data_IF_884654404822
#
_entry.id   IF_884654404822
#
_cell.length_a   1.000
_cell.length_b   1.000
_cell.length_c   1.000
_cell.angle_alpha   90.00
_cell.angle_beta   90.00
_cell.angle_gamma   90.00
#
_symmetry.space_group_name_H-M   'P 1'
#
loop_
_entity.id
_entity.type
_entity.pdbx_description
1 polymer ?
#
# COMPACT_ATOMS: atom_id res chain seq x y z
N UNK A 1 -13.53 8.41 -13.63
CA UNK A 1 -13.65 9.21 -12.38
C UNK A 1 -13.94 10.54 -11.44
N UNK A 2 -14.18 11.34 -12.55
CA UNK A 2 -14.02 13.35 -12.63
C UNK A 2 -15.16 13.19 -11.22
N UNK A 3 -16.33 12.28 -10.96
CA UNK A 3 -17.59 12.15 -10.20
C UNK A 3 -17.11 11.74 -8.56
N UNK A 4 -15.83 11.19 -8.28
CA UNK A 4 -15.49 10.89 -7.63
C UNK A 4 -15.08 11.42 -6.34
N UNK A 5 -15.68 11.07 -4.95
CA UNK A 5 -15.27 12.22 -3.94
C UNK A 5 -14.30 12.05 -3.46
N UNK A 6 -13.58 13.36 -2.76
CA UNK A 6 -12.07 13.55 -2.13
C UNK A 6 -11.17 11.92 -1.86
N UNK A 7 -12.68 11.67 -0.70
CA UNK A 7 -12.13 10.12 0.11
C UNK A 7 -11.98 8.95 -0.68
N UNK A 8 -12.63 8.84 -1.68
CA UNK A 8 -12.51 7.93 -2.38
C UNK A 8 -11.67 7.71 -3.84
N UNK A 9 -11.06 8.82 -4.18
CA UNK A 9 -10.37 8.71 -4.68
C UNK A 9 -8.94 9.06 -3.96
N UNK A 10 -8.45 9.91 -2.43
CA UNK A 10 -7.35 9.09 -1.77
C UNK A 10 -7.67 7.82 -1.63
N UNK A 11 -8.32 6.82 -1.20
CA UNK A 11 -7.94 5.43 -1.07
C UNK A 11 -7.91 4.54 -2.22
N UNK A 12 -8.36 4.98 -3.72
CA UNK A 12 -7.99 4.03 -4.56
C UNK A 12 -7.02 4.94 -4.72
N UNK A 13 -6.61 6.07 -4.94
CA UNK A 13 -5.19 6.69 -5.13
C UNK A 13 -3.98 5.94 -4.47
N UNK A 14 -4.00 5.90 -3.02
CA UNK A 14 -3.73 4.42 -2.27
C UNK A 14 -3.28 3.00 -2.84
N UNK A 15 -4.21 2.38 -3.15
CA UNK A 15 -4.17 1.41 -3.81
C UNK A 15 -3.43 1.12 -4.67
N UNK A 16 -4.08 1.91 -5.81
CA UNK A 16 -2.77 2.62 -7.06
C UNK A 16 -1.43 2.19 -7.04
N UNK A 17 -1.41 2.90 -5.41
CA UNK A 17 0.22 2.93 -5.23
C UNK A 17 0.83 1.92 -4.59
N UNK A 18 -0.34 0.69 -3.80
CA UNK A 18 0.60 -0.64 -3.04
C UNK A 18 0.22 -1.67 -4.23
N UNK A 19 -0.26 -1.55 -5.39
CA UNK A 19 -0.61 -2.19 -6.29
C UNK A 19 1.26 -2.49 -7.27
N UNK A 20 1.30 -0.65 -7.49
CA UNK A 20 3.33 -0.87 -7.82
C UNK A 20 3.94 -1.25 -7.15
N UNK A 21 4.08 -1.00 -5.77
CA UNK A 21 5.09 -0.89 -4.66
C UNK A 21 5.17 -2.79 -4.04
N UNK A 22 3.95 -3.29 -4.29
CA UNK A 22 4.12 -4.52 -4.11
C UNK A 22 4.54 -5.19 -5.01
N UNK A 23 4.29 -5.04 -6.38
CA UNK A 23 4.90 -5.66 -7.58
C UNK A 23 6.16 -5.19 -8.02
N UNK A 24 6.74 -3.88 -7.43
CA UNK A 24 8.32 -4.22 -7.49
C UNK A 24 8.90 -4.43 -6.24
N UNK A 25 8.46 -4.67 -5.50
CA UNK A 25 8.44 -5.32 -4.07
C UNK A 25 9.12 -6.87 -4.83
N UNK A 26 8.22 -7.63 -5.15
CA UNK A 26 7.84 -8.87 -5.07
C UNK A 26 9.25 -9.90 -5.66
N UNK A 27 9.45 -10.94 -5.06
CA UNK A 27 10.28 -11.56 -5.72
C UNK A 27 10.73 -12.42 -7.32
N UNK A 28 12.03 -12.27 -8.05
CA UNK A 28 11.43 -12.76 -9.18
C UNK A 28 12.18 -11.48 -9.92
N UNK A 29 12.36 -12.16 -11.44
CA UNK A 29 13.26 -10.96 -11.95
C UNK A 29 11.92 -10.33 -13.41
N UNK A 30 11.73 -9.56 -13.52
CA UNK A 30 10.79 -9.09 -14.16
C UNK A 30 11.12 -7.43 -14.61
N UNK A 31 11.95 -7.15 -15.45
CA UNK A 31 12.51 -5.44 -15.80
C UNK A 31 11.54 -4.74 -16.55
N UNK A 32 10.06 -5.30 -16.76
CA UNK A 32 9.09 -4.98 -17.84
C UNK A 32 8.12 -4.29 -16.31
N UNK A 33 7.51 -5.07 -15.82
CA UNK A 33 6.84 -4.78 -14.14
C UNK A 33 7.99 -4.21 -13.56
N UNK A 34 8.78 -3.95 -13.23
CA UNK A 34 9.58 -3.62 -12.64
C UNK A 34 9.40 -1.57 -12.82
N UNK A 35 9.82 -1.14 -14.08
CA UNK A 35 10.13 0.09 -14.66
C UNK A 35 8.45 0.37 -14.46
N UNK A 36 7.16 -0.17 -15.20
CA UNK A 36 5.97 0.25 -14.73
C UNK A 36 5.44 0.91 -13.81
N UNK A 37 6.39 -0.22 -12.91
CA UNK A 37 5.50 -0.18 -11.60
C UNK A 37 6.92 1.28 -11.05
N UNK A 38 7.72 1.49 -11.13
CA UNK A 38 8.74 2.81 -10.76
C UNK A 38 7.62 4.04 -11.30
N UNK A 39 7.45 4.14 -12.74
CA UNK A 39 6.67 5.09 -13.43
C UNK A 39 4.89 5.39 -13.29
N UNK A 40 4.45 4.15 -12.26
CA UNK A 40 3.42 3.98 -12.10
C UNK A 40 3.51 4.89 -10.48
N UNK A 41 4.60 4.49 -9.54
CA UNK A 41 4.74 5.33 -8.29
C UNK A 41 4.99 7.08 -8.63
N UNK A 42 5.82 7.10 -9.87
CA UNK A 42 6.27 8.56 -9.89
C UNK A 42 4.97 9.23 -9.83
N UNK A 43 4.30 9.23 -11.06
CA UNK A 43 2.80 9.87 -11.68
C UNK A 43 1.95 9.90 -10.12
N UNK A 44 1.70 8.69 -9.20
CA UNK A 44 1.27 8.98 -8.14
C UNK A 44 1.50 9.84 -7.08
N UNK A 45 2.89 10.14 -6.53
CA UNK A 45 3.79 11.20 -6.22
C UNK A 45 3.46 12.42 -7.04
N UNK A 46 3.18 12.56 -7.85
CA UNK A 46 3.29 13.89 -9.09
C UNK A 46 1.71 14.50 -8.15
N UNK A 47 0.65 13.53 -8.94
CA UNK A 47 -1.14 13.64 -9.30
C UNK A 47 -1.90 13.42 -7.83
N UNK A 48 -1.64 12.65 -7.24
CA UNK A 48 -2.51 11.66 -6.14
C UNK A 48 -2.91 12.75 -5.12
N UNK A 49 -2.51 13.73 -4.76
CA UNK A 49 -2.94 15.22 -4.02
C UNK A 49 -3.45 16.05 -4.98
N UNK A 50 -3.31 16.47 -5.92
CA UNK A 50 -3.95 17.02 -6.98
C UNK A 50 -5.15 16.92 -6.94
N UNK A 51 -4.92 15.91 -7.49
CA UNK A 51 -6.68 14.96 -8.04
C UNK A 51 -7.48 14.33 -6.92
N UNK A 52 -6.95 14.87 -5.83
CA UNK A 52 -8.14 14.59 -4.07
C UNK A 52 -8.53 15.64 -4.10
N UNK A 53 -7.34 17.13 -4.08
CA UNK A 53 -7.75 18.40 -3.80
C UNK A 53 -8.51 18.96 -4.85
N UNK A 54 -8.56 18.55 -6.30
CA UNK A 54 -9.33 19.12 -7.75
C UNK A 54 -9.76 18.54 -8.39
N UNK A 55 -10.79 17.35 -8.13
CA UNK A 55 -11.20 16.21 -8.59
C UNK A 55 -11.63 16.81 -9.47
N UNK A 56 -11.73 17.86 -10.10
CA UNK A 56 -12.51 18.52 -11.71
C UNK A 56 -10.73 18.52 -12.60
N UNK A 57 -10.02 18.07 -12.17
CA UNK A 57 -9.17 18.73 -12.83
C UNK A 57 -8.69 17.14 -13.87
N UNK A 58 -8.88 17.69 -14.92
CA UNK A 58 -8.90 16.14 -15.82
C UNK A 58 -8.03 15.62 -16.20
N UNK A 59 -6.75 15.94 -16.29
CA UNK A 59 -5.36 16.67 -16.41
C UNK A 59 -4.50 15.36 -14.87
N UNK A 60 -4.94 15.18 -13.90
CA UNK A 60 -4.55 14.65 -12.82
C UNK A 60 -5.75 13.51 -12.33
N UNK A 61 -6.99 13.52 -13.08
CA UNK A 61 -7.60 12.16 -13.08
C UNK A 61 -7.12 11.35 -13.58
N UNK A 62 -6.50 11.55 -14.97
CA UNK A 62 -6.20 11.04 -16.09
C UNK A 62 -5.05 10.24 -15.80
N UNK A 63 -4.02 10.78 -14.91
CA UNK A 63 -2.87 10.20 -14.93
C UNK A 63 -2.87 9.63 -13.38
N UNK A 64 -3.82 9.50 -12.61
CA UNK A 64 -4.24 8.78 -12.04
C UNK A 64 -4.81 7.46 -12.26
N UNK A 65 -5.67 7.38 -13.08
CA UNK A 65 -6.28 6.67 -13.97
C UNK A 65 -5.03 5.84 -14.85
N UNK A 66 -4.06 6.07 -15.27
CA UNK A 66 -2.62 5.94 -16.06
C UNK A 66 -1.90 4.85 -14.67
N UNK A 67 -1.92 5.65 -13.65
CA UNK A 67 -0.62 4.55 -12.76
C UNK A 67 -2.02 3.56 -12.30
N UNK A 68 -3.02 3.59 -11.61
CA UNK A 68 -3.70 2.27 -11.23
C UNK A 68 -3.75 1.06 -12.45
N UNK A 69 -3.46 1.46 -13.96
CA UNK A 69 -4.02 0.88 -14.96
C UNK A 69 -2.05 0.25 -14.92
N UNK A 70 -1.21 1.06 -14.73
CA UNK A 70 -0.18 0.55 -14.73
C UNK A 70 0.71 -0.48 -13.41
N UNK A 71 0.04 -0.11 -11.85
CA UNK A 71 -0.06 -0.92 -11.18
C UNK A 71 -0.83 -2.55 -11.73
N UNK A 72 -1.73 -2.18 -11.63
CA UNK A 72 -2.29 -3.43 -12.33
C UNK A 72 -1.76 -4.53 -13.51
N UNK A 73 -1.06 -3.88 -14.48
CA UNK A 73 -0.03 -4.74 -15.13
C UNK A 73 0.84 -5.18 -14.07
N UNK A 74 1.50 -4.42 -13.60
CA UNK A 74 2.59 -4.80 -12.70
C UNK A 74 2.68 -5.69 -11.84
N UNK A 75 1.12 -5.81 -11.15
CA UNK A 75 1.38 -6.97 -10.16
C UNK A 75 1.04 -8.24 -10.24
N UNK A 76 1.13 -8.83 -11.96
CA UNK A 76 1.06 -10.04 -12.41
C UNK A 76 2.51 -10.31 -12.26
N UNK A 77 3.28 -9.57 -11.79
CA UNK A 77 4.71 -10.14 -10.94
C UNK A 77 4.19 -10.71 -9.41
N UNK A 78 3.24 -10.14 -8.64
CA UNK A 78 2.85 -10.23 -6.78
C UNK A 78 2.46 -9.35 -6.49
N UNK A 79 1.62 -9.63 -5.76
CA UNK A 79 1.09 -9.19 -5.04
C UNK A 79 2.08 -9.56 -3.35
N UNK A 80 1.82 -8.62 -2.20
CA UNK A 80 2.60 -9.44 -1.22
C UNK A 80 1.52 -9.02 0.25
N UNK A 81 1.56 -8.97 1.33
CA UNK A 81 1.17 -8.71 2.43
C UNK A 81 0.04 -7.37 3.12
N UNK A 82 0.17 -6.74 1.86
CA UNK A 82 -0.73 -5.51 2.19
C UNK A 82 -2.19 -5.86 1.47
N UNK A 83 -2.44 -6.27 1.11
CA UNK A 83 -3.19 -6.97 0.03
C UNK A 83 -3.73 -8.11 0.61
N UNK A 84 -3.12 -9.09 1.14
CA UNK A 84 -3.35 -10.28 2.03
C UNK A 84 -3.78 -10.02 3.30
N UNK A 85 -3.80 -9.00 4.26
CA UNK A 85 -4.56 -8.85 5.38
C UNK A 85 -5.49 -7.92 4.85
N UNK A 86 -5.22 -6.99 4.36
CA UNK A 86 -6.29 -5.96 3.42
C UNK A 86 -7.80 -6.67 3.16
N UNK A 87 -7.87 -7.88 2.60
CA UNK A 87 -9.06 -8.57 1.98
C UNK A 87 -9.98 -9.59 3.22
N UNK A 88 -9.34 -10.06 4.09
CA UNK A 88 -10.30 -10.08 4.96
C UNK A 88 -10.34 -8.95 5.71
N UNK A 89 -10.06 -8.33 6.39
CA UNK A 89 -10.68 -7.11 6.95
C UNK A 89 -11.79 -6.39 5.82
N UNK A 90 -11.29 -6.23 4.60
CA UNK A 90 -12.25 -6.19 3.70
C UNK A 90 -13.56 -6.85 3.50
N UNK A 91 -13.57 -7.89 3.86
CA UNK A 91 -14.74 -9.19 3.66
C UNK A 91 -15.45 -9.25 4.84
N UNK A 92 -14.69 -9.06 6.29
CA UNK A 92 -15.20 -9.02 7.32
C UNK A 92 -16.07 -8.20 8.37
N UNK A 93 -15.38 -6.78 8.12
CA UNK A 93 -15.45 -5.67 8.67
C UNK A 93 -15.61 -4.59 7.82
N UNK A 94 -16.12 -4.86 6.18
CA UNK A 94 -16.71 -3.98 5.62
C UNK A 94 -15.80 -2.25 5.48
N UNK A 95 -14.38 -2.68 5.29
CA UNK A 95 -13.34 -1.46 5.01
C UNK A 95 -13.35 -1.45 3.71
N UNK A 96 -13.30 -0.28 3.47
CA UNK A 96 -12.94 0.37 1.86
C UNK A 96 -11.62 -0.17 1.60
N UNK A 97 -11.32 -0.94 0.35
CA UNK A 97 -10.20 -1.88 0.21
C UNK A 97 -9.01 -0.73 -0.29
N UNK A 98 -8.90 0.39 -0.80
CA UNK A 98 -8.22 1.21 -0.37
C UNK A 98 -7.72 1.40 0.76
N UNK A 99 -8.67 1.87 1.25
CA UNK A 99 -8.09 2.71 2.34
C UNK A 99 -7.47 1.52 3.67
N UNK A 100 -7.73 0.19 3.36
CA UNK A 100 -7.17 -0.84 4.20
C UNK A 100 -5.53 -1.10 3.83
N UNK A 101 -5.75 -1.00 2.19
CA UNK A 101 -3.84 -1.00 2.30
C UNK A 101 -3.25 0.08 2.15
N UNK A 102 -3.88 1.58 2.35
CA UNK A 102 -2.96 2.67 2.66
C UNK A 102 -2.65 2.34 4.59
N UNK A 103 -3.57 2.00 5.09
CA UNK A 103 -3.00 1.88 6.60
C UNK A 103 -1.85 0.83 7.07
N UNK A 104 -2.23 -0.29 5.85
CA UNK A 104 -1.56 -1.83 6.44
C UNK A 104 0.22 -1.12 5.76
N UNK A 105 -0.07 -0.35 4.89
CA UNK A 105 0.84 -0.27 3.84
C UNK A 105 2.56 -0.22 4.98
N UNK A 106 2.37 1.26 5.68
CA UNK A 106 3.57 0.98 6.85
C UNK A 106 4.09 0.01 7.23
N UNK A 107 3.08 -0.32 8.01
CA UNK A 107 3.55 -1.73 8.90
C UNK A 107 4.09 -2.78 7.64
N UNK A 108 3.75 -3.32 6.64
CA UNK A 108 3.71 -4.28 6.19
C UNK A 108 5.46 -3.60 5.31
N UNK A 109 5.73 -2.67 5.03
CA UNK A 109 7.29 -2.41 4.56
C UNK A 109 8.01 -2.45 5.53
N UNK A 110 7.78 -1.98 6.96
CA UNK A 110 9.00 -1.96 7.80
C UNK A 110 8.99 -3.23 8.77
N UNK A 111 7.60 -3.89 8.18
CA UNK A 111 8.13 -5.89 8.81
C UNK A 111 9.20 -6.33 7.52
N UNK A 112 8.87 -5.78 6.06
CA UNK A 112 9.89 -6.34 5.01
C UNK A 112 11.08 -5.61 5.14
N UNK A 113 11.51 -4.57 5.93
CA UNK A 113 13.01 -3.47 5.49
C UNK A 113 14.05 -4.78 5.16
N UNK A 114 14.06 -5.56 6.04
CA UNK A 114 15.41 -6.52 5.76
C UNK A 114 15.81 -6.93 4.10
N UNK A 115 14.50 -7.07 3.86
CA UNK A 115 14.35 -7.92 2.31
C UNK A 115 14.06 -6.84 1.03
N UNK A 116 13.68 -5.77 1.53
CA UNK A 116 13.50 -4.98 0.25
C UNK A 116 14.07 -3.01 0.71
N UNK A 117 14.62 -3.07 1.61
CA UNK A 117 15.58 -1.79 1.98
C UNK A 117 16.10 -1.35 0.42
N UNK A 118 17.07 -1.86 -0.10
CA UNK A 118 17.62 -1.70 -1.64
C UNK A 118 16.79 -1.18 -2.60
N UNK A 119 15.56 -1.91 -2.53
CA UNK A 119 14.34 -1.78 -3.98
C UNK A 119 13.86 -0.41 -3.48
N UNK A 120 13.72 -0.44 -1.68
CA UNK A 120 12.94 1.28 -1.46
C UNK A 120 13.98 2.53 -2.01
N UNK A 121 15.07 2.06 -1.62
CA UNK A 121 16.19 3.45 -2.02
C UNK A 121 16.59 3.66 -3.50
N UNK A 122 16.05 2.79 -4.26
CA UNK A 122 16.06 2.63 -5.93
C UNK A 122 14.63 3.58 -5.97
N UNK A 123 13.57 3.32 -5.35
CA UNK A 123 12.28 3.93 -5.11
C UNK A 123 12.32 5.87 -5.18
N UNK A 124 13.18 5.57 -4.11
CA UNK A 124 13.36 7.32 -3.95
C UNK A 124 14.91 7.96 -4.55
N UNK A 125 15.35 7.46 -5.35
CA UNK A 125 16.57 8.10 -6.11
C UNK A 125 15.43 8.71 -6.98
N UNK A 126 14.36 7.07 -8.28
CA UNK A 126 13.63 7.29 -9.23
C UNK A 126 12.50 8.60 -8.71
N UNK A 127 11.98 8.72 -7.43
CA UNK A 127 10.91 9.82 -7.16
C UNK A 127 11.23 11.21 -6.93
N UNK A 128 12.92 10.92 -6.82
CA UNK A 128 13.73 12.21 -6.68
C UNK A 128 13.42 12.79 -5.08
N UNK A 129 13.57 11.88 -3.93
CA UNK A 129 13.03 12.10 -2.44
C UNK A 129 13.87 12.97 -2.09
N UNK A 130 13.90 13.91 -0.67
CA UNK A 130 14.36 14.59 0.01
C UNK A 130 15.76 13.67 0.75
N UNK A 131 14.59 12.59 1.36
CA UNK A 131 15.55 11.97 2.07
C UNK A 131 15.59 10.25 1.69
N UNK A 132 16.80 9.78 0.74
CA UNK A 132 16.79 8.64 -0.09
C UNK A 132 17.23 7.48 0.68
N UNK A 133 16.63 7.50 1.92
CA UNK A 133 17.18 6.50 3.00
C UNK A 133 15.34 5.63 2.60
N UNK A 134 15.38 4.39 3.75
CA UNK A 134 14.27 3.95 3.86
C UNK A 134 13.37 4.44 4.60
N UNK A 135 13.95 5.00 5.48
CA UNK A 135 13.54 5.78 6.44
C UNK A 135 12.75 7.05 6.36
N UNK A 136 13.13 7.73 5.49
CA UNK A 136 13.10 8.47 4.07
C UNK A 136 11.92 8.52 3.50
N UNK A 137 11.56 7.15 2.62
CA UNK A 137 10.19 6.56 2.03
C UNK A 137 9.20 6.48 3.42
N UNK A 138 9.68 5.74 3.94
CA UNK A 138 8.44 5.51 5.24
C UNK A 138 7.62 6.74 5.51
N UNK A 139 8.82 7.82 5.83
CA UNK A 139 8.31 8.78 6.34
C UNK A 139 7.40 9.78 5.35
N UNK A 140 7.76 9.41 4.26
CA UNK A 140 7.06 10.17 2.91
C UNK A 140 5.40 9.47 2.74
N UNK A 141 5.56 7.99 2.57
CA UNK A 141 3.97 7.61 3.00
C UNK A 141 3.52 8.00 3.79
N UNK A 142 3.94 8.11 5.55
CA UNK A 142 3.14 8.61 6.53
C UNK A 142 2.85 10.30 5.90
N UNK A 143 3.73 11.22 5.61
CA UNK A 143 3.11 12.39 5.50
C UNK A 143 1.68 11.91 4.28
N UNK A 144 2.10 11.65 2.73
CA UNK A 144 1.12 11.44 2.40
C UNK A 144 -0.37 11.10 2.53
N UNK A 145 -0.35 9.80 3.67
CA UNK A 145 -1.31 9.22 4.36
C UNK A 145 -1.90 10.83 5.22
N UNK A 146 -1.09 11.49 5.67
CA UNK A 146 -1.79 12.61 6.16
C UNK A 146 -2.33 13.64 5.67
N UNK A 147 -1.41 14.06 4.43
CA UNK A 147 -2.49 14.78 3.55
C UNK A 147 -3.60 14.83 3.09
N UNK A 148 -3.70 13.28 3.06
CA UNK A 148 -5.19 12.37 2.25
C UNK A 148 -6.22 11.85 3.43
N UNK A 149 -5.56 12.22 4.69
CA UNK A 149 -6.44 12.06 5.87
C UNK A 149 -6.72 10.43 6.32
N UNK A 150 -5.82 10.02 5.92
CA UNK A 150 -6.39 8.15 6.13
C UNK A 150 -5.42 8.24 7.95
N UNK A 151 -6.34 7.56 8.32
CA UNK A 151 -6.20 6.68 9.73
C UNK A 151 -5.05 6.62 9.58
N UNK A 152 -4.31 6.74 11.04
CA UNK A 152 -2.71 6.13 10.58
C UNK A 152 -3.01 4.41 11.23
N UNK A 153 -4.21 4.00 12.51
CA UNK A 153 -4.05 3.07 12.98
C UNK A 153 -5.22 2.33 12.59
N UNK A 154 -5.85 1.15 12.22
CA UNK A 154 -6.53 0.14 11.98
C UNK A 154 -7.83 0.16 12.70
N UNK A 155 -7.05 0.06 14.44
CA UNK A 155 -8.45 0.71 15.18
C UNK A 155 -8.77 1.80 15.70
N UNK A 156 -8.83 2.94 14.94
CA UNK A 156 -9.81 3.92 14.11
C UNK A 156 -10.64 3.55 13.24
N UNK A 157 -10.62 2.77 12.94
CA UNK A 157 -11.78 2.17 12.20
C UNK A 157 -12.58 0.75 12.20
N UNK A 158 -11.71 -0.25 13.48
CA UNK A 158 -12.69 -1.19 13.75
C UNK A 158 -12.40 -1.63 15.69
N UNK A 159 -13.10 -1.40 16.30
CA UNK A 159 -13.40 -2.25 17.27
C UNK A 159 -12.53 -3.15 17.88
N UNK A 160 -12.03 -3.05 19.11
CA UNK A 160 -11.64 -4.49 19.63
C UNK A 160 -12.14 -5.50 19.49
N UNK A 161 -12.69 -5.38 19.73
CA UNK A 161 -14.05 -6.51 20.19
C UNK A 161 -15.20 -7.01 18.53
N UNK A 162 -14.58 -6.54 17.60
CA UNK A 162 -15.18 -7.00 16.48
C UNK A 162 -14.17 -7.03 15.41
N UNK A 163 -12.62 -7.62 16.07
CA UNK A 163 -11.39 -8.19 15.40
C UNK A 163 -10.91 -8.90 15.85
N UNK A 164 -11.38 -10.51 15.38
CA UNK A 164 -11.07 -11.68 15.43
C UNK A 164 -9.80 -11.55 14.69
N UNK A 165 -8.44 -11.22 15.32
CA UNK A 165 -7.16 -11.44 14.82
C UNK A 165 -6.41 -12.80 14.01
N UNK A 166 -7.27 -14.31 14.91
CA UNK A 166 -7.22 -15.45 14.80
C UNK A 166 -7.47 -16.05 13.40
N UNK A 167 -8.88 -15.68 12.99
CA UNK A 167 -9.69 -15.68 12.03
C UNK A 167 -9.01 -14.72 10.62
N UNK A 168 -8.93 -13.41 11.26
CA UNK A 168 -8.39 -12.50 10.12
C UNK A 168 -7.04 -13.36 9.53
N UNK A 169 -5.89 -13.92 10.79
CA UNK A 169 -4.89 -13.75 10.17
C UNK A 169 -4.48 -15.06 9.39
N UNK A 170 -5.21 -16.12 9.89
CA UNK A 170 -5.12 -17.56 8.94
C UNK A 170 -6.04 -16.91 7.31
N UNK A 171 -6.86 -16.32 7.35
CA UNK A 171 -7.65 -15.67 6.02
C UNK A 171 -6.33 -15.26 5.24
N UNK A 172 -6.00 -14.41 5.85
CA UNK A 172 -4.37 -13.75 5.23
C UNK A 172 -3.52 -14.75 4.50
N UNK A 173 -3.18 -15.68 5.52
CA UNK A 173 -2.10 -16.75 5.20
C UNK A 173 -2.97 -17.36 3.50
N UNK A 174 -3.84 -17.55 3.90
CA UNK A 174 -4.66 -18.01 2.71
C UNK A 174 -4.79 -17.30 1.74
N UNK A 175 -4.68 -16.27 1.75
CA UNK A 175 -4.75 -15.41 0.88
C UNK A 175 -3.78 -15.36 -0.85
N UNK A 176 -4.36 -15.55 -1.90
CA UNK A 176 -3.48 -15.69 -3.10
C UNK A 176 -1.97 -14.37 -3.18
N UNK A 177 -2.40 -13.38 -2.52
CA UNK A 177 -1.51 -12.24 -2.70
C UNK A 177 -0.17 -12.54 -1.67
N UNK A 178 -0.46 -13.68 -0.71
CA UNK A 178 0.70 -13.76 -0.06
C UNK A 178 1.85 -14.52 -0.24
N UNK A 179 1.62 -15.21 -1.39
CA UNK A 179 2.43 -15.59 -2.49
C UNK A 179 3.82 -14.51 -3.25
N UNK A 180 3.29 -13.60 -3.41
CA UNK A 180 4.36 -12.39 -3.82
C UNK A 180 4.59 -11.13 -2.59
N UNK A 181 4.74 -11.68 -1.72
CA UNK A 181 5.39 -10.72 -0.76
C UNK A 181 6.56 -11.28 -0.52
N UNK A 182 7.37 -10.16 -0.69
CA UNK A 182 9.41 -10.88 -0.25
C UNK A 182 9.65 -11.82 0.66
N UNK A 183 8.97 -11.31 1.79
CA UNK A 183 9.60 -12.67 2.78
C UNK A 183 8.11 -13.79 2.69
N UNK A 184 8.98 -14.86 2.99
CA UNK A 184 7.62 -15.98 3.46
C UNK A 184 7.09 -15.50 4.61
N UNK A 185 5.87 -16.25 4.54
CA UNK A 185 5.46 -15.25 6.01
C UNK A 185 4.58 -17.00 6.41
N UNK A 186 4.01 -16.81 7.83
CA UNK A 186 3.54 -17.35 8.94
C UNK A 186 2.23 -16.83 9.41
N UNK A 187 1.56 -17.79 9.80
CA UNK A 187 0.50 -16.97 10.40
C UNK A 187 0.70 -16.36 11.64
N UNK A 188 1.60 -16.72 12.25
CA UNK A 188 2.52 -15.53 13.41
C UNK A 188 3.11 -14.27 12.98
N UNK A 189 3.29 -13.97 11.44
CA UNK A 189 3.67 -12.94 11.04
C UNK A 189 2.55 -11.86 10.50
N UNK A 190 1.18 -12.71 10.07
CA UNK A 190 0.18 -11.80 9.50
C UNK A 190 -0.34 -11.74 11.44
N UNK A 191 -0.23 -12.48 12.86
CA UNK A 191 -0.46 -11.74 14.13
C UNK A 191 -0.35 -10.46 14.18
N UNK A 192 1.29 -10.50 13.75
CA UNK A 192 2.93 -9.31 14.38
C UNK A 192 1.95 -8.13 13.79
N UNK A 193 1.63 -8.27 11.95
CA UNK A 193 1.54 -7.24 11.54
C UNK A 193 0.01 -6.70 12.03
N UNK A 194 -1.03 -6.99 11.52
CA UNK A 194 -2.13 -7.09 12.09
C UNK A 194 -2.06 -6.03 13.62
N UNK A 195 -1.26 -6.67 14.60
CA UNK A 195 -1.05 -6.04 16.18
C UNK A 195 -0.37 -4.71 15.76
N UNK A 196 0.29 -4.90 15.17
CA UNK A 196 1.09 -3.09 14.75
C UNK A 196 0.60 -2.39 14.27
N UNK A 197 -0.64 -2.86 13.39
CA UNK A 197 -1.54 -1.92 12.83
C UNK A 197 -2.59 -1.54 14.01
N UNK A 198 -3.18 -2.15 14.51
CA UNK A 198 -3.99 -1.90 15.23
C UNK A 198 -3.77 -0.63 16.65
N UNK A 199 -2.64 -1.23 17.02
CA UNK A 199 -1.66 -0.35 17.93
C UNK A 199 -1.10 1.32 16.91
N UNK A 200 -0.85 1.05 15.94
CA UNK A 200 0.02 1.94 15.43
C UNK A 200 1.42 1.90 15.27
N UNK A 201 2.13 1.12 15.40
CA UNK A 201 3.72 1.09 16.03
C UNK A 201 4.24 0.29 14.82
N UNK A 202 5.28 1.34 14.20
CA UNK A 202 6.02 0.22 13.09
C UNK A 202 7.01 -0.84 13.78
N UNK A 203 7.29 -1.27 12.69
CA UNK A 203 8.91 -2.22 12.95
C UNK A 203 9.84 -1.29 13.52
N UNK A 204 10.77 -1.56 13.86
CA UNK A 204 11.99 -0.69 14.12
C UNK A 204 13.31 -1.46 13.67
#
# INVERSE_FOLDING_TARGET
AVGLPPKITAATGMDALAHNLEAYCAPGYHPMADGIALEGMRIINDWLIEAVNNGSNIEARQNMLTAASMGSTAFQKGLGAIHSLSHPVNALNNIHHGLSNAIFMPYVLTFNKNVIEQKIIKICDYLELKDRSFDGFINWILDLRKKLDIPHKLSELIDEKDFDLNRLSKMALADPSTGGNPKKLTENDMKIMYQHSMNGELFK
#
